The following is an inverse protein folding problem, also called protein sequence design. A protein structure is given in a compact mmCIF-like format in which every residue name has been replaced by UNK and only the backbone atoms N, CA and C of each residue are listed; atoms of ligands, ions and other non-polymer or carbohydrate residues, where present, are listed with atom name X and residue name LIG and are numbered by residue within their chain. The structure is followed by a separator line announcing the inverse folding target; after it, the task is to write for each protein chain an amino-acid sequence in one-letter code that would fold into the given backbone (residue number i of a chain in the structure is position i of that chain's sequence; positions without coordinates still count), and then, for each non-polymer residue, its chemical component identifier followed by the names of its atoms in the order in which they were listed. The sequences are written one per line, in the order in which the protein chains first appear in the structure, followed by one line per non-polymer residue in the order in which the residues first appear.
data_IF_072414099223
#
_entry.id   IF_072414099223
#
_cell.length_a   1.000
_cell.length_b   1.000
_cell.length_c   1.000
_cell.angle_alpha   90.00
_cell.angle_beta   90.00
_cell.angle_gamma   90.00
#
_symmetry.space_group_name_H-M   'P 1'
#
loop_
_entity.id
_entity.type
_entity.pdbx_description
1 polymer ?
#
# COMPACT_ATOMS: atom_id res chain seq x y z
N UNK A 1 11.86 -1.66 -39.57
CA UNK A 1 13.10 -1.82 -38.90
C UNK A 1 13.08 -2.90 -38.11
N UNK A 2 12.34 -3.39 -36.78
CA UNK A 2 11.78 -4.57 -36.29
C UNK A 2 12.55 -5.60 -37.05
N UNK A 3 12.00 -5.99 -38.01
CA UNK A 3 12.31 -7.12 -39.14
C UNK A 3 13.74 -6.50 -39.71
N UNK A 4 14.50 -5.35 -39.31
CA UNK A 4 15.73 -4.99 -40.16
C UNK A 4 17.01 -5.09 -39.20
N UNK A 5 16.37 -5.31 -38.07
CA UNK A 5 17.46 -5.53 -36.29
C UNK A 5 17.16 -7.28 -36.06
N UNK A 6 15.89 -8.20 -36.51
CA UNK A 6 14.92 -9.31 -36.88
C UNK A 6 16.20 -9.94 -38.12
N UNK A 7 17.13 -10.98 -37.30
CA UNK A 7 17.05 -12.45 -37.22
C UNK A 7 15.89 -12.92 -38.09
N UNK A 8 16.36 -13.40 -39.32
CA UNK A 8 15.92 -14.59 -39.87
C UNK A 8 16.46 -15.78 -39.69
N UNK A 9 15.73 -16.75 -39.54
CA UNK A 9 15.94 -18.20 -38.42
C UNK A 9 17.17 -18.63 -38.06
N UNK A 10 18.46 -18.04 -39.06
CA UNK A 10 19.65 -18.86 -38.63
C UNK A 10 20.81 -18.08 -38.11
N UNK A 11 20.61 -16.92 -37.92
CA UNK A 11 21.97 -16.31 -37.55
C UNK A 11 21.87 -15.50 -35.83
N UNK A 12 21.05 -16.17 -35.18
CA UNK A 12 20.76 -15.93 -33.64
C UNK A 12 21.70 -16.67 -32.54
N UNK A 13 22.88 -17.77 -32.99
CA UNK A 13 23.27 -18.35 -32.17
C UNK A 13 25.13 -18.17 -32.51
N UNK A 14 25.21 -17.04 -31.39
CA UNK A 14 26.60 -17.11 -31.11
C UNK A 14 26.75 -15.82 -30.95
N UNK A 15 26.63 -14.79 -29.67
CA UNK A 15 27.98 -13.93 -29.22
C UNK A 15 27.31 -12.73 -28.15
N UNK A 16 27.70 -13.63 -26.57
CA UNK A 16 27.86 -12.62 -25.75
C UNK A 16 29.49 -12.73 -26.06
N UNK A 17 29.77 -10.76 -26.24
CA UNK A 17 31.00 -10.16 -26.20
C UNK A 17 31.07 -10.07 -27.44
N UNK A 18 31.31 -8.83 -28.31
CA UNK A 18 31.90 -8.23 -29.35
C UNK A 18 31.06 -7.99 -30.51
N UNK A 19 31.00 -6.57 -30.66
CA UNK A 19 29.78 -6.05 -31.96
C UNK A 19 30.11 -6.70 -33.33
N UNK A 20 29.27 -7.27 -33.81
CA UNK A 20 29.06 -7.29 -35.25
C UNK A 20 29.20 -6.47 -36.28
N UNK A 21 29.48 -6.33 -37.38
CA UNK A 21 30.01 -5.54 -38.44
C UNK A 21 28.93 -5.82 -39.17
N UNK A 22 28.20 -4.76 -39.98
CA UNK A 22 27.18 -4.86 -40.97
C UNK A 22 27.57 -3.84 -42.04
N UNK A 23 27.96 -4.14 -43.26
CA UNK A 23 27.96 -3.33 -43.71
C UNK A 23 26.99 -3.68 -45.35
N UNK A 24 25.98 -3.12 -46.45
CA UNK A 24 24.69 -3.64 -47.16
C UNK A 24 25.04 -2.43 -47.68
N UNK A 25 25.49 -3.19 -49.18
CA UNK A 25 25.39 -2.55 -50.53
C UNK A 25 24.83 -3.46 -50.26
N UNK A 26 23.25 -2.79 -51.35
CA UNK A 26 22.57 -3.84 -52.37
C UNK A 26 22.67 -4.03 -53.31
N UNK A 27 22.85 -5.00 -53.93
CA UNK A 27 23.01 -5.73 -55.24
C UNK A 27 22.15 -6.44 -55.74
N UNK A 28 21.56 -6.23 -57.09
CA UNK A 28 20.21 -6.53 -57.84
C UNK A 28 20.86 -7.96 -58.23
N UNK A 29 19.87 -9.21 -57.59
CA UNK A 29 19.76 -10.51 -57.88
C UNK A 29 19.37 -10.46 -59.49
N UNK A 30 19.70 -10.52 -60.16
CA UNK A 30 19.20 -11.19 -61.62
C UNK A 30 18.40 -12.41 -61.52
N UNK A 31 18.29 -13.44 -61.02
CA UNK A 31 17.91 -14.40 -61.11
C UNK A 31 16.70 -14.64 -60.35
N UNK A 32 16.55 -13.56 -59.05
CA UNK A 32 15.60 -13.84 -58.28
C UNK A 32 14.61 -12.85 -58.72
N UNK A 33 15.25 -12.08 -59.03
CA UNK A 33 14.44 -10.33 -59.52
C UNK A 33 14.29 -8.94 -58.37
N UNK A 34 15.12 -9.36 -57.46
CA UNK A 34 14.64 -8.76 -56.06
C UNK A 34 16.43 -7.89 -55.42
N UNK A 35 16.44 -6.90 -55.03
CA UNK A 35 17.67 -5.98 -54.52
C UNK A 35 17.84 -7.12 -53.41
N UNK A 36 19.21 -7.75 -53.25
CA UNK A 36 19.60 -8.56 -51.82
C UNK A 36 20.75 -7.49 -51.16
N UNK A 37 20.95 -7.51 -49.78
CA UNK A 37 21.84 -7.07 -48.79
C UNK A 37 23.18 -7.65 -49.02
N UNK A 38 24.18 -7.81 -49.41
CA UNK A 38 25.15 -8.78 -49.09
C UNK A 38 26.58 -7.94 -47.86
N UNK A 39 26.85 -8.86 -47.09
CA UNK A 39 27.40 -8.44 -46.07
C UNK A 39 28.80 -9.26 -45.52
N UNK A 40 29.63 -9.69 -46.62
CA UNK A 40 30.84 -10.66 -46.47
C UNK A 40 32.21 -10.07 -46.25
N UNK A 41 32.94 -10.00 -45.52
CA UNK A 41 34.48 -10.01 -45.46
C UNK A 41 35.70 -10.97 -46.41
N UNK A 42 35.07 -11.45 -47.12
CA UNK A 42 35.75 -12.56 -48.22
C UNK A 42 35.81 -11.32 -49.20
N UNK A 43 35.03 -10.22 -49.78
CA UNK A 43 35.13 -9.43 -50.52
C UNK A 43 35.98 -7.98 -50.40
N UNK A 44 35.72 -7.33 -48.99
CA UNK A 44 36.53 -5.98 -48.84
C UNK A 44 37.56 -5.60 -47.35
N UNK A 45 38.53 -6.48 -47.97
CA UNK A 45 39.81 -6.74 -46.85
C UNK A 45 40.49 -5.43 -46.28
N UNK A 46 40.16 -3.97 -47.17
CA UNK A 46 40.79 -3.11 -47.29
C UNK A 46 40.43 -1.71 -46.48
N UNK A 47 38.87 -1.79 -45.76
CA UNK A 47 38.37 -1.17 -44.86
C UNK A 47 38.84 -1.14 -43.65
N UNK A 48 40.24 0.22 -43.99
CA UNK A 48 40.31 0.74 -42.31
C UNK A 48 39.05 1.37 -41.28
N UNK A 49 39.79 1.33 -39.90
CA UNK A 49 38.71 1.79 -38.87
C UNK A 49 39.27 2.59 -38.35
N UNK A 50 39.09 3.73 -38.37
CA UNK A 50 39.45 5.16 -37.27
C UNK A 50 38.91 5.34 -36.17
N UNK A 51 37.26 4.69 -36.24
CA UNK A 51 36.64 4.57 -34.53
C UNK A 51 35.34 3.87 -34.97
N UNK A 52 34.47 3.34 -34.51
CA UNK A 52 33.20 2.65 -34.24
C UNK A 52 33.18 1.45 -35.36
N UNK A 53 31.49 1.15 -35.30
CA UNK A 53 30.78 0.40 -36.31
C UNK A 53 30.15 1.02 -36.69
N UNK A 54 30.11 2.00 -38.50
CA UNK A 54 29.31 2.63 -39.49
C UNK A 54 28.27 1.63 -39.69
N UNK A 55 27.24 1.88 -39.42
CA UNK A 55 25.98 1.32 -40.40
C UNK A 55 25.58 2.09 -41.84
N UNK A 56 25.83 2.14 -42.99
CA UNK A 56 24.76 2.34 -43.90
C UNK A 56 23.58 1.44 -44.49
N UNK A 57 22.04 2.26 -44.56
CA UNK A 57 21.31 2.20 -45.41
C UNK A 57 20.79 2.93 -46.46
N UNK A 58 20.51 2.75 -47.10
CA UNK A 58 19.84 3.35 -48.56
C UNK A 58 18.52 2.87 -48.66
N UNK A 59 17.67 3.08 -48.89
CA UNK A 59 16.13 2.76 -49.36
C UNK A 59 15.40 3.86 -50.36
N UNK A 60 15.14 3.70 -51.51
CA UNK A 60 14.72 4.39 -52.67
C UNK A 60 12.82 4.43 -52.52
N UNK A 61 12.38 3.48 -51.44
CA UNK A 61 11.08 3.01 -51.59
C UNK A 61 10.61 3.95 -50.44
N UNK A 62 11.05 4.35 -49.29
CA UNK A 62 11.15 5.40 -47.94
C UNK A 62 10.49 6.41 -47.92
N UNK A 63 9.69 6.83 -47.37
CA UNK A 63 8.75 8.03 -47.74
C UNK A 63 9.55 9.01 -46.96
N UNK A 64 8.91 10.58 -46.19
CA UNK A 64 9.52 11.24 -45.33
C UNK A 64 9.28 10.62 -44.31
N UNK A 65 7.85 9.99 -44.21
CA UNK A 65 7.11 9.82 -42.52
C UNK A 65 7.81 8.60 -42.08
N UNK A 66 8.42 7.70 -43.19
CA UNK A 66 9.87 6.77 -42.78
C UNK A 66 10.93 6.94 -42.08
N UNK A 67 11.56 7.70 -42.99
CA UNK A 67 12.71 8.37 -42.51
C UNK A 67 12.36 9.01 -41.25
N UNK A 68 11.51 9.67 -40.80
CA UNK A 68 11.05 10.61 -39.59
C UNK A 68 10.70 9.27 -38.35
N UNK A 69 10.29 7.98 -38.51
CA UNK A 69 10.01 6.79 -37.82
C UNK A 69 11.50 6.13 -37.66
N UNK A 70 12.58 6.52 -38.58
CA UNK A 70 13.52 5.62 -38.58
C UNK A 70 14.28 6.77 -37.06
N UNK A 71 14.44 8.14 -37.24
CA UNK A 71 15.16 9.06 -36.49
C UNK A 71 14.28 8.79 -35.07
N UNK A 72 12.99 9.02 -34.99
CA UNK A 72 12.55 8.84 -33.76
C UNK A 72 12.40 7.59 -32.97
N UNK A 73 12.85 6.39 -33.99
CA UNK A 73 13.46 5.13 -32.92
C UNK A 73 14.84 5.10 -32.58
N UNK A 74 15.87 5.64 -33.65
CA UNK A 74 17.03 5.75 -33.14
C UNK A 74 17.45 6.78 -32.05
N UNK A 75 16.53 8.11 -31.70
CA UNK A 75 16.41 8.62 -30.98
C UNK A 75 16.15 8.52 -29.62
N UNK A 76 15.37 7.44 -29.59
CA UNK A 76 14.78 6.31 -28.84
C UNK A 76 15.55 5.46 -28.14
N UNK A 77 16.61 5.23 -28.83
CA UNK A 77 17.89 4.34 -28.03
C UNK A 77 18.27 4.79 -26.63
N UNK A 78 18.31 3.67 -25.62
CA UNK A 78 18.77 4.01 -24.61
C UNK A 78 20.40 3.46 -24.33
N UNK A 79 21.16 4.19 -25.24
CA UNK A 79 22.60 3.84 -25.40
C UNK A 79 23.47 3.98 -23.95
N UNK A 80 24.44 3.38 -24.16
CA UNK A 80 25.26 2.91 -22.86
C UNK A 80 26.24 4.69 -22.63
N UNK A 81 25.75 4.64 -21.61
CA UNK A 81 26.86 5.80 -20.99
C UNK A 81 28.44 6.30 -21.46
N UNK A 82 28.81 4.92 -21.74
CA UNK A 82 30.52 5.25 -22.63
C UNK A 82 30.38 5.38 -23.76
N UNK A 83 29.20 4.89 -24.59
CA UNK A 83 29.26 5.62 -25.92
C UNK A 83 28.44 6.60 -26.66
N UNK A 84 28.78 6.85 -27.62
CA UNK A 84 27.84 8.35 -28.45
C UNK A 84 27.37 7.31 -29.95
N UNK A 85 26.02 7.63 -29.88
CA UNK A 85 25.46 7.42 -31.63
C UNK A 85 25.67 8.53 -32.61
N UNK A 86 26.47 8.70 -33.65
CA UNK A 86 25.89 9.40 -34.26
C UNK A 86 25.07 9.01 -36.17
N UNK A 87 24.03 10.34 -35.61
CA UNK A 87 22.72 9.46 -36.54
C UNK A 87 23.27 10.70 -37.29
N UNK A 88 23.15 10.93 -39.13
CA UNK A 88 23.35 11.36 -40.09
C UNK A 88 22.63 11.01 -41.46
N UNK A 89 21.27 11.57 -41.09
CA UNK A 89 20.79 12.20 -42.38
C UNK A 89 20.95 12.73 -43.77
N UNK A 90 20.32 12.10 -44.93
CA UNK A 90 21.28 13.36 -46.26
C UNK A 90 20.11 14.17 -47.02
N UNK A 91 18.99 13.44 -46.96
CA UNK A 91 17.71 14.22 -47.71
C UNK A 91 16.53 13.91 -46.84
N UNK A 92 16.26 14.77 -45.84
CA UNK A 92 17.02 16.12 -45.38
C UNK A 92 17.89 15.84 -44.70
N UNK A 93 19.09 17.02 -44.53
CA UNK A 93 20.12 16.56 -44.00
C UNK A 93 20.35 16.94 -42.12
N UNK A 94 19.98 16.24 -41.44
CA UNK A 94 19.95 16.43 -39.95
C UNK A 94 21.52 15.60 -39.14
N UNK A 95 21.76 16.17 -38.77
CA UNK A 95 23.27 15.47 -37.45
C UNK A 95 22.70 15.30 -36.49
N UNK A 96 22.84 14.26 -35.73
CA UNK A 96 22.12 14.39 -34.42
C UNK A 96 23.27 13.28 -33.40
N UNK A 97 23.66 13.46 -32.32
CA UNK A 97 24.39 12.49 -31.37
C UNK A 97 23.54 11.82 -30.06
N UNK A 98 23.55 11.14 -30.37
CA UNK A 98 22.48 10.41 -28.62
C UNK A 98 23.72 9.82 -28.28
N UNK A 99 23.20 10.61 -26.85
CA UNK A 99 24.31 9.60 -25.79
C UNK A 99 23.49 8.93 -24.74
N UNK A 100 24.11 8.35 -23.73
CA UNK A 100 23.48 7.58 -22.85
C UNK A 100 23.09 8.42 -21.49
N UNK A 101 22.17 8.26 -20.86
CA UNK A 101 21.56 8.83 -19.53
C UNK A 101 22.15 7.96 -18.62
N UNK A 102 22.49 8.87 -17.26
CA UNK A 102 22.58 8.39 -16.10
C UNK A 102 21.12 7.67 -15.60
N UNK A 103 20.79 6.53 -15.21
CA UNK A 103 20.01 5.95 -14.29
C UNK A 103 19.37 6.40 -13.43
N UNK A 104 18.47 6.96 -13.13
CA UNK A 104 18.13 7.41 -11.73
C UNK A 104 17.92 6.25 -10.52
N UNK A 105 17.95 5.21 -11.15
CA UNK A 105 18.22 3.97 -9.97
C UNK A 105 18.91 2.88 -11.12
N UNK A 106 19.35 2.13 -9.91
CA UNK A 106 19.83 0.36 -10.37
C UNK A 106 19.66 -0.51 -9.67
N UNK A 107 17.95 -1.24 -9.88
CA UNK A 107 17.99 -2.65 -9.50
C UNK A 107 18.91 -3.54 -9.34
N UNK A 108 19.82 -3.95 -8.41
CA UNK A 108 20.45 -5.17 -8.29
C UNK A 108 20.17 -6.04 -8.36
N UNK A 109 21.13 -7.21 -9.57
CA UNK A 109 20.77 -8.79 -9.34
C UNK A 109 18.92 -9.27 -9.32
N UNK A 110 18.26 -8.59 -10.50
CA UNK A 110 17.25 -9.22 -10.68
C UNK A 110 16.75 -10.41 -11.55
N UNK A 111 15.97 -11.25 -10.93
CA UNK A 111 15.84 -12.57 -11.14
C UNK A 111 14.73 -12.57 -12.11
N UNK A 112 14.66 -12.59 -13.97
CA UNK A 112 13.93 -12.04 -14.29
C UNK A 112 13.94 -13.48 -15.27
N UNK A 113 12.69 -13.34 -16.46
CA UNK A 113 13.04 -14.40 -17.59
C UNK A 113 13.40 -13.55 -18.35
N UNK A 114 14.19 -14.70 -19.70
CA UNK A 114 14.66 -14.64 -20.57
C UNK A 114 14.75 -15.17 -21.46
N UNK A 115 15.03 -14.79 -22.75
CA UNK A 115 15.00 -15.91 -24.16
C UNK A 115 16.55 -16.36 -24.48
N UNK A 116 16.36 -17.78 -24.40
CA UNK A 116 17.97 -18.52 -25.03
C UNK A 116 17.31 -19.16 -26.16
N UNK A 117 18.32 -18.73 -26.86
CA UNK A 117 18.13 -20.22 -28.13
C UNK A 117 19.41 -21.10 -27.87
N UNK A 118 18.67 -22.91 -27.96
CA UNK A 118 19.78 -23.34 -27.74
C UNK A 118 19.23 -24.61 -29.09
N UNK A 119 20.27 -24.97 -29.51
CA UNK A 119 20.01 -25.89 -30.68
C UNK A 119 19.02 -25.11 -31.62
N UNK A 120 18.27 -24.05 -31.50
CA UNK A 120 17.90 -23.73 -32.69
C UNK A 120 16.54 -23.36 -32.18
N UNK A 121 16.02 -24.31 -31.06
CA UNK A 121 14.94 -23.56 -30.58
C UNK A 121 14.80 -22.72 -28.84
N UNK A 122 13.95 -21.85 -29.48
CA UNK A 122 13.38 -20.89 -28.43
C UNK A 122 13.22 -21.54 -26.90
N UNK A 123 13.44 -21.17 -25.79
CA UNK A 123 13.80 -21.45 -24.80
C UNK A 123 13.60 -21.01 -23.38
N UNK A 124 12.62 -20.45 -22.98
CA UNK A 124 12.85 -19.52 -21.37
C UNK A 124 13.93 -20.08 -20.24
N UNK A 125 14.38 -19.33 -19.57
CA UNK A 125 15.23 -19.26 -18.54
C UNK A 125 15.00 -18.22 -17.65
N UNK A 126 15.55 -18.65 -16.22
CA UNK A 126 15.83 -17.32 -16.01
C UNK A 126 16.96 -16.86 -15.50
N UNK A 127 17.43 -15.70 -15.13
CA UNK A 127 18.72 -15.17 -14.79
C UNK A 127 18.84 -13.96 -13.93
N UNK A 128 19.78 -13.70 -13.68
CA UNK A 128 19.76 -12.41 -12.80
C UNK A 128 20.37 -11.10 -13.60
N UNK A 129 19.90 -10.17 -13.68
CA UNK A 129 20.12 -9.07 -14.50
C UNK A 129 20.35 -8.00 -13.72
N UNK A 130 21.00 -6.84 -13.95
CA UNK A 130 20.81 -5.32 -13.28
C UNK A 130 19.41 -4.85 -14.42
N UNK A 131 18.78 -4.02 -13.70
CA UNK A 131 17.81 -2.87 -14.52
C UNK A 131 18.20 -1.48 -14.02
N UNK A 132 18.58 -0.72 -15.34
CA UNK A 132 18.35 0.24 -15.23
C UNK A 132 16.99 1.08 -15.26
N UNK A 133 16.75 2.15 -14.22
CA UNK A 133 15.58 3.04 -13.54
C UNK A 133 15.68 4.73 -13.99
N UNK A 134 14.68 4.69 -14.83
CA UNK A 134 14.06 6.38 -14.85
C UNK A 134 12.99 6.89 -14.77
N UNK A 135 12.41 7.75 -14.01
CA UNK A 135 11.65 8.68 -13.86
C UNK A 135 11.00 8.96 -15.14
N UNK A 136 9.59 9.13 -15.40
CA UNK A 136 9.32 10.00 -16.50
C UNK A 136 8.07 10.50 -15.57
N UNK A 137 6.93 11.06 -16.59
CA UNK A 137 5.66 11.84 -16.46
C UNK A 137 4.88 10.57 -16.78
N UNK A 138 3.83 10.32 -15.80
CA UNK A 138 2.86 9.21 -15.83
C UNK A 138 2.45 8.77 -17.34
N UNK A 139 2.55 8.06 -18.02
CA UNK A 139 1.48 7.48 -19.55
C UNK A 139 3.09 7.71 -20.38
N UNK A 140 4.23 8.45 -19.84
CA UNK A 140 5.69 8.15 -21.04
C UNK A 140 6.11 6.56 -20.58
N UNK A 141 5.81 6.02 -19.59
CA UNK A 141 6.37 4.97 -18.65
C UNK A 141 6.98 3.74 -20.23
N UNK A 142 7.61 2.74 -19.87
CA UNK A 142 8.49 1.77 -21.05
C UNK A 142 9.41 0.79 -20.76
N UNK A 143 9.89 -0.64 -21.46
CA UNK A 143 10.39 -0.86 -21.15
C UNK A 143 11.16 -1.84 -22.28
N UNK A 144 12.49 -1.13 -22.55
CA UNK A 144 13.73 -1.58 -23.22
C UNK A 144 14.87 -3.02 -23.21
N UNK A 145 14.79 -3.32 -24.02
CA UNK A 145 15.93 -4.67 -23.77
C UNK A 145 16.79 -4.14 -24.94
N UNK A 146 18.11 -4.36 -23.37
CA UNK A 146 18.97 -4.29 -24.09
C UNK A 146 19.59 -2.15 -24.91
N UNK A 147 18.91 -2.00 -24.11
CA UNK A 147 18.56 -0.32 -24.67
C UNK A 147 17.49 -0.25 -25.61
N UNK A 148 17.05 -1.30 -26.47
CA UNK A 148 16.02 -1.24 -27.48
C UNK A 148 14.46 -0.90 -26.79
N UNK A 149 13.82 0.12 -27.43
CA UNK A 149 12.06 -0.15 -26.89
C UNK A 149 11.44 -1.26 -27.40
N UNK A 150 10.84 -1.94 -26.17
CA UNK A 150 9.85 -3.01 -26.65
C UNK A 150 8.57 -2.64 -26.60
N UNK A 151 7.81 -1.76 -25.28
CA UNK A 151 7.29 -1.18 -24.75
C UNK A 151 7.66 0.48 -25.13
N UNK A 152 6.50 1.10 -25.31
CA UNK A 152 5.81 2.81 -24.99
C UNK A 152 4.72 2.64 -24.13
N UNK A 153 4.61 4.29 -23.69
CA UNK A 153 3.23 4.56 -23.21
C UNK A 153 2.37 3.91 -22.43
N UNK A 154 3.31 2.95 -21.36
CA UNK A 154 2.46 1.72 -20.28
C UNK A 154 2.36 3.45 -19.08
N UNK A 155 1.31 2.95 -18.33
CA UNK A 155 0.63 3.93 -17.29
C UNK A 155 1.40 4.08 -16.23
N UNK A 156 2.48 3.47 -16.07
CA UNK A 156 3.23 3.39 -14.61
C UNK A 156 4.26 5.09 -15.47
N UNK A 157 4.79 5.68 -14.40
CA UNK A 157 6.17 6.71 -14.84
C UNK A 157 7.44 6.23 -14.65
N UNK A 158 7.90 5.03 -14.99
CA UNK A 158 9.13 4.46 -15.20
C UNK A 158 9.57 3.90 -16.27
N UNK A 159 10.74 4.16 -17.07
CA UNK A 159 11.24 3.53 -18.19
C UNK A 159 12.06 2.39 -17.50
N UNK A 160 12.15 1.28 -18.03
CA UNK A 160 13.09 0.15 -17.32
C UNK A 160 13.92 -0.32 -18.51
N UNK A 161 15.36 -0.37 -18.67
CA UNK A 161 16.51 -0.86 -19.59
C UNK A 161 16.80 -2.38 -18.80
N UNK A 162 15.99 -3.48 -18.88
CA UNK A 162 16.88 -4.69 -19.06
C UNK A 162 17.74 -4.87 -19.70
N UNK A 163 19.26 -5.21 -18.99
CA UNK A 163 20.18 -5.67 -19.65
C UNK A 163 20.27 -7.49 -20.26
N UNK A 164 19.40 -7.85 -20.62
CA UNK A 164 19.06 -9.32 -21.17
C UNK A 164 17.83 -9.31 -22.32
N UNK A 165 17.62 -10.36 -22.89
CA UNK A 165 16.59 -10.46 -24.00
C UNK A 165 15.97 -10.53 -23.10
N UNK A 166 14.26 -9.94 -23.54
CA UNK A 166 13.08 -10.43 -22.44
C UNK A 166 11.85 -11.33 -23.30
N UNK A 167 11.02 -11.85 -22.70
CA UNK A 167 10.21 -12.60 -23.49
C UNK A 167 9.02 -12.13 -23.92
N UNK A 168 9.10 -11.29 -25.01
CA UNK A 168 8.03 -10.75 -26.12
C UNK A 168 7.13 -11.50 -26.90
N UNK A 169 6.00 -11.10 -27.16
CA UNK A 169 5.46 -12.01 -28.46
C UNK A 169 6.42 -11.71 -29.77
N UNK A 170 5.76 -13.06 -31.03
CA UNK A 170 6.83 -12.82 -31.84
C UNK A 170 6.91 -11.65 -32.75
N UNK A 171 6.18 -10.73 -32.72
CA UNK A 171 5.84 -8.84 -33.36
C UNK A 171 6.96 -8.18 -32.62
N UNK A 172 7.46 -8.56 -31.22
CA UNK A 172 8.05 -7.76 -30.36
C UNK A 172 8.01 -6.44 -29.40
N UNK A 173 6.58 -6.45 -29.74
CA UNK A 173 5.75 -5.54 -29.44
C UNK A 173 4.73 -5.47 -28.47
N UNK A 174 4.88 -6.41 -27.79
CA UNK A 174 4.09 -6.94 -26.29
C UNK A 174 5.03 -7.41 -25.27
N UNK A 175 5.27 -7.37 -24.32
CA UNK A 175 5.43 -7.89 -22.79
C UNK A 175 4.31 -8.59 -22.58
N UNK A 176 4.95 -9.78 -21.67
CA UNK A 176 4.08 -10.43 -20.67
C UNK A 176 3.27 -9.54 -19.67
N UNK A 177 2.47 -9.03 -19.15
CA UNK A 177 1.46 -8.39 -17.97
C UNK A 177 2.39 -9.13 -16.97
N UNK A 178 2.92 -10.42 -16.33
CA UNK A 178 3.44 -10.77 -15.51
C UNK A 178 5.21 -10.06 -15.00
N UNK A 179 5.72 -9.53 -16.34
CA UNK A 179 6.72 -9.26 -16.41
C UNK A 179 6.91 -7.75 -15.59
N UNK A 180 5.69 -7.14 -16.31
CA UNK A 180 5.90 -5.78 -15.83
C UNK A 180 5.41 -5.61 -14.65
N UNK A 181 4.76 -6.84 -14.38
CA UNK A 181 4.21 -6.50 -12.91
C UNK A 181 5.91 -7.25 -11.89
N UNK A 182 6.28 -7.98 -12.09
CA UNK A 182 7.82 -7.82 -11.49
C UNK A 182 8.88 -7.20 -11.39
N UNK A 183 9.10 -6.09 -12.49
CA UNK A 183 9.89 -4.66 -13.06
C UNK A 183 9.19 -3.72 -12.06
N UNK A 184 7.77 -3.75 -12.05
CA UNK A 184 7.19 -2.66 -11.00
C UNK A 184 7.07 -2.93 -9.18
N UNK A 185 7.10 -4.61 -9.15
CA UNK A 185 7.27 -5.07 -7.72
C UNK A 185 8.88 -5.10 -6.88
N UNK A 186 9.55 -5.23 -8.45
CA UNK A 186 10.88 -5.31 -7.82
C UNK A 186 11.34 -3.47 -7.45
N UNK A 187 11.05 -2.55 -8.47
CA UNK A 187 11.11 -0.99 -8.37
C UNK A 187 10.33 -0.79 -6.72
N UNK A 188 9.22 -1.35 -6.46
CA UNK A 188 8.96 -0.76 -4.99
C UNK A 188 9.16 -0.95 -4.10
N UNK A 189 9.73 -2.73 -3.99
CA UNK A 189 10.20 -3.07 -3.29
C UNK A 189 11.87 -2.33 -2.35
N UNK A 190 12.39 -2.04 -3.56
CA UNK A 190 13.89 -2.03 -3.62
C UNK A 190 14.24 0.07 -3.67
N UNK A 191 13.30 0.29 -4.03
CA UNK A 191 13.47 2.22 -4.49
C UNK A 191 12.05 2.47 -3.93
N UNK A 192 11.33 2.89 -3.67
CA UNK A 192 10.19 3.24 -2.76
C UNK A 192 10.37 5.08 -2.73
N UNK A 193 11.55 5.41 -2.34
CA UNK A 193 12.21 6.57 -2.64
C UNK A 193 12.51 7.53 -3.73
N UNK A 194 11.97 6.47 -4.86
CA UNK A 194 11.49 7.37 -6.04
C UNK A 194 10.54 7.99 -6.56
N UNK A 195 9.29 7.26 -5.83
CA UNK A 195 7.83 7.73 -5.70
C UNK A 195 7.97 9.22 -4.65
N UNK A 196 7.61 9.91 -4.92
CA UNK A 196 6.96 10.97 -3.72
C UNK A 196 5.78 10.53 -3.25
N UNK A 197 5.72 11.36 -1.78
CA UNK A 197 4.35 11.10 -1.27
C UNK A 197 2.81 11.32 -1.33
N UNK A 198 2.90 12.06 -2.50
CA UNK A 198 1.62 12.00 -3.24
C UNK A 198 1.62 11.13 -4.28
N UNK A 199 2.15 10.49 -4.71
CA UNK A 199 2.56 9.73 -5.64
C UNK A 199 2.15 8.35 -4.80
N UNK A 200 1.93 7.96 -3.43
CA UNK A 200 1.78 6.84 -3.21
C UNK A 200 0.54 6.63 -2.91
N UNK A 201 -0.23 7.55 -2.83
CA UNK A 201 -1.60 7.36 -3.43
C UNK A 201 -2.22 6.79 -4.38
N UNK A 202 -1.44 6.63 -5.56
CA UNK A 202 -1.74 6.53 -7.29
C UNK A 202 -2.31 5.11 -7.08
N UNK A 203 -2.77 5.00 -8.49
CA UNK A 203 -3.44 3.40 -8.75
C UNK A 203 -2.66 2.12 -9.04
N UNK A 204 -1.52 2.91 -10.21
CA UNK A 204 -0.22 2.07 -10.49
C UNK A 204 0.58 1.97 -9.55
N UNK A 205 0.77 2.57 -7.70
CA UNK A 205 1.45 2.33 -6.60
C UNK A 205 0.61 1.19 -5.73
N UNK A 206 -0.37 1.36 -5.46
CA UNK A 206 -1.58 1.13 -4.79
C UNK A 206 -1.49 -0.20 -5.03
N UNK A 207 -2.15 -0.82 -6.38
CA UNK A 207 -2.20 -1.59 -7.00
C UNK A 207 -1.35 -2.88 -6.72
N UNK A 208 0.30 -2.50 -7.16
CA UNK A 208 1.37 -3.29 -6.87
C UNK A 208 1.61 -3.44 -5.92
N UNK A 209 1.64 -2.54 -4.94
CA UNK A 209 1.99 -3.22 -3.62
C UNK A 209 0.59 -4.06 -2.64
N UNK A 210 -0.13 -4.20 -3.45
CA UNK A 210 -1.25 -5.07 -3.17
C UNK A 210 -1.28 -6.22 -3.23
N UNK A 211 -0.92 -6.42 -4.99
CA UNK A 211 -0.99 -7.64 -5.19
C UNK A 211 0.54 -8.43 -4.71
N UNK A 212 1.24 -7.97 -4.31
CA UNK A 212 2.54 -8.64 -4.13
C UNK A 212 2.46 -8.13 -2.37
N UNK A 213 1.94 -7.55 -1.54
CA UNK A 213 2.14 -7.35 -0.28
C UNK A 213 2.83 -8.67 0.58
N UNK A 214 2.68 -10.17 0.28
CA UNK A 214 3.25 -11.61 0.50
C UNK A 214 4.65 -11.33 -0.30
N UNK A 215 4.88 -10.23 -0.88
CA UNK A 215 6.89 -10.17 -1.46
C UNK A 215 7.02 -9.32 -1.19
N UNK A 216 6.70 -8.33 -0.93
CA UNK A 216 7.19 -6.97 -0.60
C UNK A 216 8.05 -6.88 0.94
N UNK A 217 9.12 -6.84 0.81
CA UNK A 217 9.53 -6.62 2.61
C UNK A 217 8.75 -6.03 3.30
N UNK A 218 8.59 -6.49 4.57
CA UNK A 218 8.10 -5.54 6.07
C UNK A 218 8.65 -4.48 6.06
N UNK A 219 9.72 -3.83 5.79
CA UNK A 219 10.25 -2.96 5.77
C UNK A 219 9.88 -1.81 5.03
N UNK A 220 9.75 -2.18 3.76
CA UNK A 220 9.01 -1.67 2.27
C UNK A 220 7.74 -1.11 2.60
N UNK A 221 6.68 -2.05 3.85
CA UNK A 221 5.55 -1.83 3.89
C UNK A 221 5.13 -0.32 4.66
N UNK A 222 6.45 -1.24 6.12
CA UNK A 222 6.44 0.19 7.11
C UNK A 222 6.80 1.48 6.10
N UNK A 223 7.18 1.46 5.22
CA UNK A 223 7.84 2.85 5.20
C UNK A 223 7.20 3.63 4.18
N UNK A 224 6.17 2.59 3.54
CA UNK A 224 4.92 2.87 2.37
C UNK A 224 3.98 3.83 3.96
N UNK A 225 3.97 2.83 4.71
CA UNK A 225 2.69 3.63 5.33
C UNK A 225 3.21 4.55 6.05
N UNK A 226 4.60 4.83 6.79
CA UNK A 226 4.84 6.00 7.51
C UNK A 226 4.74 7.06 6.26
N UNK A 227 5.26 7.05 5.33
CA UNK A 227 5.00 7.96 4.13
C UNK A 227 3.92 8.74 3.49
N UNK A 228 3.06 7.89 3.39
CA UNK A 228 1.65 7.69 3.01
C UNK A 228 0.74 8.82 3.86
N UNK A 229 0.73 7.80 5.96
CA UNK A 229 0.21 8.18 6.34
C UNK A 229 0.49 9.54 7.48
N UNK A 230 1.84 9.78 7.39
CA UNK A 230 2.52 10.76 7.90
C UNK A 230 2.63 10.24 9.82
N UNK A 231 2.59 8.88 9.89
CA UNK A 231 2.14 8.28 10.88
C UNK A 231 3.44 7.65 11.11
N UNK A 232 4.22 6.68 12.53
CA UNK A 232 4.83 5.52 12.14
C UNK A 232 3.79 4.71 12.52
N UNK A 233 4.00 3.56 11.93
CA UNK A 233 3.22 2.40 11.48
C UNK A 233 2.28 2.07 12.77
N UNK A 234 3.07 2.03 14.08
CA UNK A 234 2.86 1.28 14.98
C UNK A 234 2.50 2.05 16.17
N UNK A 235 2.33 3.57 15.75
CA UNK A 235 0.89 4.60 16.19
C UNK A 235 0.36 4.93 15.42
N UNK A 236 -0.25 4.45 14.23
CA UNK A 236 -0.51 4.36 13.05
C UNK A 236 -1.98 3.40 13.76
N UNK A 237 -3.46 3.92 14.34
CA UNK A 237 -4.52 2.66 14.78
C UNK A 237 -5.17 2.35 13.32
N UNK A 238 -5.69 1.16 13.20
CA UNK A 238 -6.57 0.77 12.55
C UNK A 238 -8.04 0.17 13.27
N UNK A 239 -9.34 0.55 12.19
CA UNK A 239 -10.35 0.07 12.87
C UNK A 239 -10.93 -0.45 11.84
N UNK A 240 -12.06 -1.31 11.75
CA UNK A 240 -13.35 -1.93 11.00
C UNK A 240 -14.43 -2.09 11.40
N UNK A 241 -15.73 -1.90 10.40
CA UNK A 241 -16.85 -2.09 11.18
C UNK A 241 -17.21 -2.77 12.28
N UNK A 242 -16.50 -3.92 12.48
CA UNK A 242 -16.05 -5.15 13.43
C UNK A 242 -15.54 -4.34 14.71
N UNK A 243 -14.98 -3.11 14.68
CA UNK A 243 -14.45 -2.76 16.08
C UNK A 243 -15.28 -2.07 16.57
N UNK A 244 -15.53 -2.30 18.37
CA UNK A 244 -16.73 -1.64 19.18
C UNK A 244 -16.65 -0.45 19.01
N UNK A 245 -17.52 0.82 19.28
CA UNK A 245 -17.94 1.59 19.11
C UNK A 245 -17.44 2.14 20.26
N UNK A 246 -17.26 1.92 21.39
CA UNK A 246 -16.35 2.30 22.88
C UNK A 246 -15.17 2.55 22.11
N UNK A 247 -14.67 1.66 21.75
CA UNK A 247 -13.16 1.51 21.53
C UNK A 247 -12.75 2.64 20.22
N UNK A 248 -13.40 2.94 19.51
CA UNK A 248 -13.33 3.84 18.09
C UNK A 248 -13.23 5.41 18.91
N UNK A 249 -14.66 5.44 19.69
CA UNK A 249 -15.15 6.51 20.33
C UNK A 249 -13.75 7.19 21.95
N UNK A 250 -13.51 5.86 21.92
CA UNK A 250 -12.29 6.60 23.12
C UNK A 250 -11.04 7.15 22.61
N UNK A 251 -10.50 6.36 21.34
CA UNK A 251 -9.67 6.95 20.30
C UNK A 251 -9.66 7.94 19.42
N UNK A 252 -10.96 8.50 19.25
CA UNK A 252 -11.21 9.46 19.07
C UNK A 252 -11.17 10.99 20.20
N UNK A 253 -11.46 10.54 21.10
CA UNK A 253 -11.33 11.24 22.27
C UNK A 253 -9.83 12.20 22.61
N UNK A 254 -9.12 10.96 22.08
CA UNK A 254 -7.53 10.91 22.68
C UNK A 254 -7.03 11.74 21.30
N UNK A 255 -7.47 11.98 20.47
CA UNK A 255 -6.83 12.59 19.15
C UNK A 255 -5.71 11.45 18.68
N UNK A 256 -5.70 10.10 18.80
CA UNK A 256 -5.00 9.17 17.91
C UNK A 256 -5.31 9.33 16.66
N UNK A 257 -4.03 9.00 15.79
CA UNK A 257 -3.91 8.65 14.60
C UNK A 257 -4.74 7.38 14.34
N UNK A 258 -5.84 7.44 13.06
CA UNK A 258 -6.40 6.25 13.32
C UNK A 258 -6.60 6.50 11.55
N UNK A 259 -6.61 4.93 10.98
CA UNK A 259 -7.38 4.71 9.83
C UNK A 259 -8.73 3.73 9.52
N UNK A 260 -9.59 3.81 8.58
CA UNK A 260 -10.81 3.00 8.52
C UNK A 260 -10.24 2.12 7.49
N UNK A 261 -10.35 0.82 8.02
CA UNK A 261 -10.04 -0.27 6.35
C UNK A 261 -11.47 -0.20 5.92
N UNK A 262 -12.60 0.18 6.11
CA UNK A 262 -13.63 0.42 5.02
C UNK A 262 -13.53 1.39 3.82
N UNK A 263 -12.39 2.05 4.45
CA UNK A 263 -12.42 3.28 3.23
C UNK A 263 -11.06 2.90 2.22
N UNK A 264 -10.62 1.94 2.35
CA UNK A 264 -9.22 1.43 1.71
C UNK A 264 -10.21 0.07 0.92
N UNK A 265 -9.38 -0.11 -0.11
CA UNK A 265 -9.50 -1.26 -1.05
C UNK A 265 -8.98 -2.30 -0.29
N UNK A 266 -9.44 -3.23 -0.50
CA UNK A 266 -9.21 -4.60 0.36
C UNK A 266 -7.76 -5.08 0.33
N UNK A 267 -7.10 -4.45 -0.73
CA UNK A 267 -5.57 -4.95 -0.86
C UNK A 267 -4.57 -4.10 -0.04
N UNK A 268 -4.97 -2.77 -0.17
CA UNK A 268 -4.55 -1.62 0.77
C UNK A 268 -4.91 -1.92 2.31
N UNK A 269 -6.28 -2.16 2.98
CA UNK A 269 -7.15 -3.06 4.05
C UNK A 269 -5.78 -4.27 4.74
N UNK A 270 -5.80 -4.91 4.03
CA UNK A 270 -4.75 -5.98 3.83
C UNK A 270 -3.48 -5.54 4.60
N UNK A 271 -2.62 -4.28 4.11
CA UNK A 271 -1.05 -4.34 4.22
C UNK A 271 -1.35 -3.36 5.74
N UNK A 272 -2.18 -2.31 5.74
CA UNK A 272 -2.68 -1.76 7.20
C UNK A 272 -2.94 -2.67 8.31
N UNK A 273 -4.41 -3.46 8.12
CA UNK A 273 -4.35 -4.46 9.25
C UNK A 273 -3.00 -5.55 9.88
N UNK A 274 -2.04 -5.72 8.95
CA UNK A 274 -0.72 -6.45 9.06
C UNK A 274 -0.11 -6.07 9.93
N UNK A 275 0.23 -4.63 9.58
CA UNK A 275 1.18 -3.29 9.74
C UNK A 275 1.07 -2.49 11.20
N UNK A 276 -0.20 -2.54 11.51
CA UNK A 276 -0.67 -1.23 12.70
C UNK A 276 -1.33 -2.44 13.10
N UNK A 277 -1.23 -1.68 14.32
CA UNK A 277 -2.11 -2.33 15.47
C UNK A 277 -3.69 -1.89 15.73
N UNK A 278 -4.99 -2.67 16.06
CA UNK A 278 -5.76 -2.41 15.96
C UNK A 278 -6.37 -1.69 16.92
N UNK A 279 -7.53 -0.53 16.72
CA UNK A 279 -7.58 0.34 17.88
C UNK A 279 -8.38 -0.79 19.39
N UNK A 280 -9.14 -1.82 18.62
CA UNK A 280 -9.86 -2.62 20.04
C UNK A 280 -8.19 -3.39 20.26
N UNK A 281 -7.32 -3.50 19.72
CA UNK A 281 -6.44 -4.43 20.32
C UNK A 281 -5.59 -3.35 21.87
N UNK A 282 -5.13 -2.62 21.03
CA UNK A 282 -4.77 -1.22 21.92
C UNK A 282 -5.46 -0.67 22.86
N UNK A 283 -6.72 -0.42 22.71
CA UNK A 283 -7.60 0.11 23.66
C UNK A 283 -7.69 -1.25 25.37
N UNK A 284 -8.02 -2.65 24.79
CA UNK A 284 -7.66 -3.77 25.41
C UNK A 284 -6.96 -3.77 26.12
N UNK A 285 -5.49 -3.13 25.41
CA UNK A 285 -4.51 -3.41 26.47
C UNK A 285 -4.14 -2.26 27.57
N UNK A 286 -4.60 -1.09 27.42
CA UNK A 286 -4.61 -0.14 28.28
C UNK A 286 -5.78 -0.33 29.74
N UNK A 287 -6.94 -0.91 29.05
CA UNK A 287 -7.81 -1.15 29.74
C UNK A 287 -7.95 -2.83 30.74
N UNK A 288 -6.93 -3.36 30.34
CA UNK A 288 -6.46 -4.82 30.73
C UNK A 288 -6.10 -4.59 31.90
N UNK A 289 -5.39 -3.47 32.06
CA UNK A 289 -4.74 -3.51 33.49
C UNK A 289 -5.93 -2.90 34.77
N UNK A 290 -6.94 -2.82 34.55
CA UNK A 290 -8.17 -2.27 35.52
C UNK A 290 -7.90 -3.87 36.56
N UNK A 291 -7.38 -3.37 37.97
CA UNK A 291 -7.16 -4.21 38.94
C UNK A 291 -8.33 -3.48 40.11
N UNK A 292 -9.69 -4.39 39.83
CA UNK A 292 -10.58 -4.26 40.54
C UNK A 292 -10.59 -4.91 42.15
N UNK A 293 -10.37 -4.39 43.15
CA UNK A 293 -10.28 -5.41 44.28
C UNK A 293 -11.96 -4.80 45.01
N UNK A 294 -12.52 -5.61 45.34
CA UNK A 294 -13.76 -5.44 46.62
C UNK A 294 -13.24 -5.04 47.69
N UNK A 295 -13.88 -4.15 48.29
CA UNK A 295 -13.55 -3.93 49.54
C UNK A 295 -14.22 -5.11 50.79
N UNK A 296 -13.26 -5.52 51.16
CA UNK A 296 -14.01 -6.56 51.86
C UNK A 296 -14.80 -6.59 53.53
N UNK A 297 -14.81 -4.93 53.71
CA UNK A 297 -15.32 -4.24 55.23
C UNK A 297 -15.91 -3.04 54.74
N UNK A 298 -17.43 -2.79 54.60
CA UNK A 298 -17.96 -1.39 54.43
C UNK A 298 -18.55 -1.72 55.83
N UNK A 299 -18.74 0.18 55.93
CA UNK A 299 -19.48 1.28 56.66
C UNK A 299 -20.33 0.63 56.73
N UNK A 300 -20.90 1.19 57.51
CA UNK A 300 -22.67 0.83 57.67
C UNK A 300 -23.56 2.07 56.89
N UNK A 301 -22.85 3.52 56.71
CA UNK A 301 -23.26 4.35 55.76
C UNK A 301 -22.99 3.81 54.49
N UNK A 302 -22.32 3.13 53.80
CA UNK A 302 -21.34 2.60 52.80
C UNK A 302 -22.90 1.59 52.82
N UNK A 303 -22.66 0.81 53.07
CA UNK A 303 -23.90 -0.11 53.34
C UNK A 303 -25.63 0.19 52.97
N UNK A 304 -25.43 1.30 53.90
CA UNK A 304 -27.12 1.85 53.60
C UNK A 304 -27.20 2.87 52.20
N UNK A 305 -25.96 3.72 51.77
CA UNK A 305 -26.04 3.70 50.14
C UNK A 305 -26.23 2.69 49.02
N UNK A 306 -25.58 1.39 49.01
CA UNK A 306 -25.29 0.42 48.32
C UNK A 306 -26.86 -0.21 48.06
N UNK A 307 -27.33 -0.68 49.32
CA UNK A 307 -29.10 -0.86 50.16
C UNK A 307 -30.34 0.23 49.18
N UNK A 308 -29.66 1.75 49.09
CA UNK A 308 -30.46 2.82 48.63
C UNK A 308 -30.72 2.48 47.12
N UNK A 309 -29.38 2.11 46.54
CA UNK A 309 -29.29 2.17 45.30
C UNK A 309 -30.05 0.68 44.72
N UNK A 310 -29.94 -0.45 45.59
CA UNK A 310 -30.75 -1.24 44.84
C UNK A 310 -32.18 -0.81 45.09
N UNK A 311 -32.45 -0.95 46.38
CA UNK A 311 -33.93 -0.77 47.00
C UNK A 311 -34.89 0.47 46.14
N UNK A 312 -34.16 1.70 46.26
CA UNK A 312 -34.51 3.20 45.93
C UNK A 312 -34.22 3.59 44.55
N UNK A 313 -33.57 3.10 44.24
CA UNK A 313 -33.07 3.61 42.29
C UNK A 313 -33.27 1.92 41.67
N UNK A 314 -33.00 1.03 41.86
CA UNK A 314 -33.08 0.32 40.95
C UNK A 314 -34.35 -0.76 40.79
N UNK A 315 -35.40 -0.56 41.94
CA UNK A 315 -36.40 -0.84 42.65
C UNK A 315 -37.51 -0.20 42.22
N UNK A 316 -36.93 1.19 41.61
CA UNK A 316 -38.23 2.08 41.18
C UNK A 316 -37.36 2.21 39.39
N UNK A 317 -37.11 1.45 38.43
CA UNK A 317 -36.67 1.52 37.56
C UNK A 317 -37.03 0.00 36.79
N UNK A 318 -37.20 -0.19 35.38
CA UNK A 318 -37.76 -1.08 34.97
C UNK A 318 -36.51 -2.03 34.65
N UNK A 319 -35.38 -1.79 34.60
CA UNK A 319 -33.70 -2.47 34.55
C UNK A 319 -33.98 -3.77 35.36
N UNK A 320 -33.02 -4.41 34.80
CA UNK A 320 -32.76 -5.97 35.37
C UNK A 320 -32.39 -5.92 36.65
N UNK A 321 -31.81 -7.00 37.46
CA UNK A 321 -31.15 -7.32 38.85
C UNK A 321 -30.06 -7.15 38.11
N UNK A 322 -29.36 -6.16 38.64
CA UNK A 322 -27.98 -5.43 39.00
C UNK A 322 -27.26 -5.65 40.54
N UNK A 323 -26.17 -6.28 40.55
CA UNK A 323 -25.72 -5.74 42.19
C UNK A 323 -24.89 -4.74 41.77
N UNK A 324 -24.57 -3.86 43.15
CA UNK A 324 -24.06 -2.92 43.73
C UNK A 324 -22.73 -3.34 44.36
N UNK A 325 -21.72 -3.25 44.55
CA UNK A 325 -20.05 -3.21 45.26
C UNK A 325 -19.09 -2.15 45.17
N UNK A 326 -18.82 -2.16 46.25
CA UNK A 326 -17.41 -1.31 46.76
C UNK A 326 -16.44 -1.64 45.98
N UNK A 327 -15.36 -0.90 44.88
CA UNK A 327 -14.24 -1.61 45.07
C UNK A 327 -13.08 -0.36 44.74
N UNK A 328 -12.08 -0.83 45.53
CA UNK A 328 -10.58 0.17 44.63
C UNK A 328 -10.71 -0.25 43.44
N UNK A 329 -10.71 0.71 42.57
CA UNK A 329 -10.48 0.75 41.25
C UNK A 329 -9.34 1.40 40.78
N UNK A 330 -8.39 1.18 40.82
CA UNK A 330 -7.23 1.50 41.02
C UNK A 330 -6.74 2.02 39.47
N UNK A 331 -7.65 3.20 38.42
CA UNK A 331 -7.45 3.79 37.29
C UNK A 331 -7.54 5.50 38.06
N UNK A 332 -6.33 5.85 37.86
CA UNK A 332 -6.27 7.29 37.61
C UNK A 332 -4.93 7.56 36.56
N UNK A 333 -5.15 7.42 35.88
CA UNK A 333 -4.12 8.25 34.76
C UNK A 333 -4.22 9.87 34.61
N UNK A 334 -3.38 10.73 34.36
CA UNK A 334 -3.57 12.34 34.30
C UNK A 334 -4.84 12.77 33.87
N UNK A 335 -5.54 12.22 33.94
CA UNK A 335 -6.73 12.78 32.73
C UNK A 335 -8.31 12.71 33.07
N UNK A 336 -8.28 11.76 34.54
CA UNK A 336 -9.66 11.95 35.44
C UNK A 336 -10.05 10.47 35.82
N UNK A 337 -10.60 10.99 37.15
CA UNK A 337 -11.47 9.38 38.18
C UNK A 337 -12.50 9.14 37.86
N UNK A 338 -12.28 7.66 37.34
CA UNK A 338 -13.30 6.74 37.41
C UNK A 338 -14.11 6.47 38.90
N UNK A 339 -15.31 7.27 38.79
CA UNK A 339 -16.16 7.12 40.03
C UNK A 339 -17.20 5.89 39.53
N UNK A 340 -17.31 5.04 39.25
CA UNK A 340 -17.81 3.65 39.30
C UNK A 340 -17.65 3.12 37.46
N UNK A 341 -18.20 1.92 37.69
CA UNK A 341 -18.12 1.22 36.09
C UNK A 341 -19.15 -0.24 36.51
N UNK A 342 -20.08 -0.55 35.32
CA UNK A 342 -20.09 -1.95 35.44
C UNK A 342 -19.48 -2.91 34.75
N UNK A 343 -19.59 -4.41 34.74
CA UNK A 343 -19.01 -5.55 34.82
C UNK A 343 -19.93 -6.06 34.08
N UNK A 344 -20.20 -6.94 32.45
CA UNK A 344 -21.14 -7.04 32.07
C UNK A 344 -20.51 -9.15 32.57
N UNK A 345 -19.29 -9.29 33.11
CA UNK A 345 -19.31 -10.75 33.37
C UNK A 345 -19.78 -11.46 34.69
N UNK A 346 -19.44 -9.96 35.74
CA UNK A 346 -20.36 -10.55 37.01
C UNK A 346 -21.53 -9.89 37.41
N UNK A 347 -22.12 -9.29 35.86
CA UNK A 347 -23.33 -8.26 36.08
C UNK A 347 -23.64 -7.09 37.64
N UNK A 348 -22.76 -6.77 37.99
CA UNK A 348 -22.18 -5.69 39.09
C UNK A 348 -21.62 -4.77 38.77
N UNK A 349 -22.17 -3.41 39.15
CA UNK A 349 -21.96 -2.28 39.38
C UNK A 349 -20.33 -1.98 40.24
N UNK A 350 -19.32 -1.65 39.86
CA UNK A 350 -18.19 -1.14 41.13
C UNK A 350 -18.16 0.41 41.49
N UNK A 351 -19.16 0.39 42.29
CA UNK A 351 -18.30 2.12 42.63
C UNK A 351 -16.56 2.04 43.41
N UNK A 352 -15.99 3.27 42.77
CA UNK A 352 -15.41 3.29 43.59
C UNK A 352 -14.48 4.08 44.40
N UNK A 353 -14.26 3.08 45.43
CA UNK A 353 -13.80 3.93 46.73
C UNK A 353 -12.60 4.50 46.87
N UNK A 354 -12.23 5.08 45.98
CA UNK A 354 -11.06 6.03 46.04
C UNK A 354 -11.15 6.86 45.40
N UNK A 355 -12.78 6.96 44.34
CA UNK A 355 -13.11 8.40 44.00
C UNK A 355 -14.01 8.90 44.56
N UNK A 356 -14.75 8.35 45.41
CA UNK A 356 -15.75 9.09 46.46
C UNK A 356 -15.41 8.57 48.23
N UNK A 357 -16.59 8.55 48.81
CA UNK A 357 -16.23 8.48 50.05
C UNK A 357 -17.71 7.34 50.32
N UNK A 358 -18.90 7.31 48.97
CA UNK A 358 -20.26 6.97 49.23
C UNK A 358 -20.98 6.42 50.09
N UNK A 359 -20.97 7.35 51.01
CA UNK A 359 -21.59 7.38 52.22
C UNK A 359 -23.23 7.81 52.27
N UNK A 360 -23.38 8.69 51.25
CA UNK A 360 -25.43 9.41 51.70
C UNK A 360 -25.32 9.04 49.73
N UNK A 361 -26.99 9.57 49.54
CA UNK A 361 -27.66 9.63 48.27
C UNK A 361 -26.92 10.97 47.50
N UNK A 362 -26.78 11.28 47.14
CA UNK A 362 -26.40 12.88 46.76
C UNK A 362 -26.71 13.07 44.83
N UNK A 363 -27.36 13.88 44.70
CA UNK A 363 -27.86 13.88 42.99
C UNK A 363 -26.74 13.32 41.90
N UNK A 364 -25.23 13.62 42.22
CA UNK A 364 -24.34 13.48 41.75
C UNK A 364 -24.02 12.21 41.17
N UNK A 365 -24.13 11.31 43.18
CA UNK A 365 -23.94 9.67 43.04
C UNK A 365 -25.38 8.54 42.62
N UNK A 366 -26.22 9.76 42.67
CA UNK A 366 -27.84 8.82 42.10
C UNK A 366 -27.87 8.66 40.28
N UNK A 367 -26.93 9.75 39.82
CA UNK A 367 -26.25 10.50 38.23
C UNK A 367 -25.74 9.32 37.86
N UNK A 368 -24.45 8.95 38.75
CA UNK A 368 -23.43 7.98 38.57
C UNK A 368 -24.28 6.54 38.34
N UNK A 369 -24.84 6.36 39.32
CA UNK A 369 -25.42 4.59 39.47
C UNK A 369 -26.48 4.63 38.70
N UNK A 370 -27.48 5.21 38.11
CA UNK A 370 -28.14 5.30 36.82
C UNK A 370 -27.24 5.29 35.34
N UNK A 371 -25.89 6.28 35.58
CA UNK A 371 -25.22 6.16 34.31
C UNK A 371 -24.75 4.18 34.22
N UNK A 372 -24.36 3.87 35.42
CA UNK A 372 -23.75 2.44 35.48
C UNK A 372 -24.89 1.50 34.68
N UNK A 373 -26.34 1.81 35.38
CA UNK A 373 -27.50 0.81 35.16
C UNK A 373 -27.65 0.91 33.69
N UNK A 374 -28.02 2.33 32.82
CA UNK A 374 -27.52 2.20 31.57
C UNK A 374 -26.30 1.17 30.70
N UNK A 375 -25.64 1.32 31.24
CA UNK A 375 -25.08 0.13 30.83
C UNK A 375 -25.21 -1.39 31.02
N UNK A 376 -25.77 -1.71 31.61
CA UNK A 376 -26.53 -2.71 32.29
C UNK A 376 -28.07 -3.16 31.19
N UNK A 377 -28.35 -2.18 31.16
CA UNK A 377 -29.33 -2.04 30.19
C UNK A 377 -29.76 -2.18 28.72
N UNK A 378 -28.39 -2.04 28.18
CA UNK A 378 -27.66 -2.13 26.96
C UNK A 378 -26.33 -2.44 26.91
N UNK A 379 -26.05 -3.18 25.22
CA UNK A 379 -24.76 -4.16 25.47
C UNK A 379 -23.39 -2.99 25.28
N UNK A 380 -22.60 -2.87 26.51
CA UNK A 380 -21.12 -1.87 26.34
C UNK A 380 -20.38 -2.07 25.69
N UNK A 381 -20.69 -2.92 24.71
CA UNK A 381 -19.74 -3.75 23.97
C UNK A 381 -19.86 -3.31 22.71
N UNK A 382 -20.81 -3.19 22.38
CA UNK A 382 -21.90 -2.94 21.19
C UNK A 382 -22.68 -1.44 20.96
N UNK A 383 -22.98 -0.77 22.40
CA UNK A 383 -23.64 0.56 22.17
C UNK A 383 -23.12 1.32 22.55
N UNK A 384 -22.28 1.19 23.76
CA UNK A 384 -21.07 2.40 24.05
C UNK A 384 -22.12 3.36 24.97
N UNK A 385 -21.51 4.68 25.12
CA UNK A 385 -22.26 5.71 25.17
C UNK A 385 -23.12 6.44 23.86
N UNK A 386 -23.32 5.71 23.37
CA UNK A 386 -24.26 5.52 21.82
C UNK A 386 -25.88 6.31 22.58
N UNK A 387 -26.69 6.51 21.24
CA UNK A 387 -27.53 6.97 21.44
C UNK A 387 -28.85 6.03 21.87
N UNK A 388 -28.74 4.47 21.87
CA UNK A 388 -29.53 3.73 22.79
C UNK A 388 -29.25 3.86 24.14
N UNK A 389 -27.86 4.35 24.59
CA UNK A 389 -27.08 4.20 26.63
C UNK A 389 -28.12 5.64 26.61
N UNK A 390 -27.93 6.78 25.69
CA UNK A 390 -28.33 8.25 26.52
C UNK A 390 -30.11 7.54 26.84
N UNK A 391 -30.30 7.15 25.50
CA UNK A 391 -32.35 6.89 25.80
C UNK A 391 -32.63 5.59 26.95
N UNK A 392 -31.93 5.31 27.12
CA UNK A 392 -32.13 4.03 28.31
C UNK A 392 -31.67 4.95 29.60
N UNK A 393 -30.54 5.51 29.47
CA UNK A 393 -30.45 6.44 31.01
C UNK A 393 -31.45 7.31 31.15
N UNK A 394 -32.16 8.21 29.72
CA UNK A 394 -33.19 8.99 30.27
C UNK A 394 -34.31 8.64 30.71
N UNK A 395 -34.57 7.56 30.48
CA UNK A 395 -35.78 6.16 30.56
C UNK A 395 -35.58 6.17 32.03
N UNK A 396 -34.67 5.46 32.50
CA UNK A 396 -34.50 5.50 33.82
C UNK A 396 -34.69 6.57 34.67
N UNK A 397 -33.96 7.40 34.35
CA UNK A 397 -33.77 8.30 35.44
C UNK A 397 -35.72 8.96 35.36
N UNK A 398 -36.26 9.21 34.03
CA UNK A 398 -37.67 9.49 33.96
C UNK A 398 -38.61 8.50 35.33
N UNK A 399 -38.26 7.20 35.07
CA UNK A 399 -39.11 6.44 35.94
C UNK A 399 -38.97 6.84 37.63
N UNK A 400 -37.42 6.84 37.68
CA UNK A 400 -37.29 6.89 38.94
C UNK A 400 -37.97 8.46 39.80
N UNK A 401 -38.07 9.64 38.58
CA UNK A 401 -38.45 10.67 39.12
C UNK A 401 -40.17 11.02 39.37
N UNK A 402 -40.16 10.10 38.52
CA UNK A 402 -42.33 9.75 38.54
C UNK A 402 -42.83 9.38 39.26
N UNK A 403 -41.95 7.98 39.69
CA UNK A 403 -42.55 7.38 41.13
C UNK A 403 -42.08 8.18 42.52
N UNK A 404 -41.00 9.30 42.63
CA UNK A 404 -40.86 10.00 43.60
C UNK A 404 -42.05 11.21 43.30
N UNK A 405 -42.66 11.87 42.25
CA UNK A 405 -43.69 12.35 42.48
C UNK A 405 -45.15 11.98 42.87
N UNK A 406 -45.41 10.73 42.64
CA UNK A 406 -46.54 9.66 43.01
C UNK A 406 -46.33 9.76 44.37
N UNK A 407 -45.54 9.01 44.96
CA UNK A 407 -45.28 9.16 46.45
C UNK A 407 -45.57 10.35 47.13
N UNK A 408 -44.51 11.46 46.57
CA UNK A 408 -45.36 12.92 47.29
C UNK A 408 -46.56 13.42 46.71
N UNK A 409 -47.55 12.99 46.22
CA UNK A 409 -48.57 13.18 45.69
C UNK A 409 -49.51 12.24 46.73
N UNK A 410 -49.23 10.96 47.06
CA UNK A 410 -50.14 10.07 48.02
C UNK A 410 -49.74 10.56 49.64
N UNK A 411 -48.55 11.23 49.43
CA UNK A 411 -48.78 11.46 50.86
C UNK A 411 -49.50 13.05 51.58
N UNK A 412 -49.68 13.70 50.57
CA UNK A 412 -50.69 14.95 50.69
C UNK A 412 -51.94 14.60 50.62
#
# INVERSE_FOLDING_TARGET
MKEFIGATEETVISSTGGGIKFSFDTVYDEALDEYRVESSREMFPGAERDRGTVVYGSNSDWSQDDLQRVEDFVSDLWMPRDRELYLETRRPYTEEVITGVEPDAVLENQYLPTIVFDEGVQREKHRRTPVEVNKVEPGEGGIYELGIPVTSDEEFPFLFNVHQKTPVTERRNELDNSYRTELMRSLIDNRLDLLDDDELGEEYVTQYLSQFSHKTSNKTQQEYISRRFGTDPNELLVYSDSTPDMAVTWAVQRQLPMENLGEYSRNISGILNNQCPSVQEWFNEQTSERSIEPVETLGEEQEDLIRYFEEEILGRTSAGDVDFKLAYISEDTEDGQTHATYSPVDETIYLNALADDWSSPTPRRIGTALHEIGHHETDPERDGHGPRWYHAVEELSGEVIQNLEQELENLE
#
